data_IF_116072969716
#
_entry.id   IF_116072969716
#
_cell.length_a   1.000
_cell.length_b   1.000
_cell.length_c   1.000
_cell.angle_alpha   90.00
_cell.angle_beta   90.00
_cell.angle_gamma   90.00
#
_symmetry.space_group_name_H-M   'P 1'
#
loop_
_entity.id
_entity.type
_entity.pdbx_description
1 polymer ?
#
# COMPACT_ATOMS: atom_id res chain seq x y z
N UNK A 1 30.42 -11.96 -13.15
CA UNK A 1 28.73 -11.25 -11.90
C UNK A 1 28.54 -11.89 -10.76
N UNK A 2 28.50 -11.39 -9.30
CA UNK A 2 28.49 -11.46 -8.12
C UNK A 2 26.80 -11.56 -8.22
N UNK A 3 26.91 -13.14 -7.91
CA UNK A 3 25.08 -13.55 -7.85
C UNK A 3 25.02 -12.79 -6.26
N UNK A 4 23.96 -12.25 -6.50
CA UNK A 4 23.52 -11.41 -4.79
C UNK A 4 23.01 -12.84 -4.33
N UNK A 5 23.69 -13.00 -3.01
CA UNK A 5 23.06 -13.95 -2.23
C UNK A 5 21.86 -13.46 -1.27
N UNK A 6 20.86 -14.47 -2.12
CA UNK A 6 19.22 -14.00 -1.64
C UNK A 6 19.48 -14.42 -0.13
N UNK A 7 18.56 -13.62 0.70
CA UNK A 7 18.34 -13.91 2.46
C UNK A 7 17.07 -14.12 2.35
N UNK A 8 16.20 -15.17 2.58
CA UNK A 8 15.21 -15.07 3.12
C UNK A 8 14.87 -14.59 4.40
N UNK A 9 13.35 -14.06 4.24
CA UNK A 9 13.29 -12.76 5.29
C UNK A 9 12.62 -14.03 6.29
N UNK A 10 12.62 -13.90 7.22
CA UNK A 10 12.42 -14.68 9.07
C UNK A 10 10.91 -14.25 9.06
N UNK A 11 10.42 -12.83 9.05
CA UNK A 11 8.66 -12.21 9.70
C UNK A 11 8.61 -11.43 8.40
N UNK A 12 7.57 -11.27 8.01
CA UNK A 12 6.77 -9.97 7.26
C UNK A 12 6.85 -8.66 8.30
N UNK A 13 6.85 -7.84 6.88
CA UNK A 13 7.62 -6.68 7.16
C UNK A 13 6.74 -5.60 8.74
N UNK A 14 6.77 -4.71 9.12
CA UNK A 14 6.50 -3.74 9.69
C UNK A 14 5.19 -3.11 9.22
N UNK A 15 5.43 -2.84 8.29
CA UNK A 15 5.08 -1.66 7.09
C UNK A 15 5.01 -2.33 5.93
N UNK A 16 3.94 -1.96 5.18
CA UNK A 16 3.78 -2.36 3.57
C UNK A 16 4.53 -2.12 2.39
N UNK A 17 4.97 -3.11 2.19
CA UNK A 17 6.40 -2.96 1.25
C UNK A 17 5.99 -1.99 -0.32
N UNK A 18 4.64 -1.56 -0.34
CA UNK A 18 3.74 -1.05 -1.51
C UNK A 18 2.52 -1.27 -1.13
N UNK A 19 1.76 -0.44 -2.22
CA UNK A 19 0.43 -0.41 -2.54
C UNK A 19 0.17 -0.24 -3.71
N UNK A 20 -1.48 -0.73 -4.38
CA UNK A 20 -1.84 -0.82 -5.62
C UNK A 20 -3.36 0.07 -5.62
N UNK A 21 -3.22 0.31 -6.99
CA UNK A 21 -4.87 1.43 -6.66
C UNK A 21 -5.60 0.42 -7.74
N UNK A 22 -6.86 0.29 -7.19
CA UNK A 22 -7.96 -0.38 -8.91
C UNK A 22 -9.35 0.86 -8.49
N UNK A 23 -9.44 1.69 -9.40
CA UNK A 23 -10.67 2.34 -9.05
C UNK A 23 -11.54 1.77 -9.96
N UNK A 24 -13.09 1.96 -9.71
CA UNK A 24 -14.69 2.03 -10.76
C UNK A 24 -15.25 3.01 -10.20
N UNK A 25 -16.69 2.91 -11.11
CA UNK A 25 -17.33 4.21 -10.79
C UNK A 25 -17.54 5.08 -9.28
N UNK A 26 -17.76 3.71 -8.17
CA UNK A 26 -18.10 4.26 -6.99
C UNK A 26 -16.97 4.23 -5.92
N UNK A 27 -16.12 2.80 -6.22
CA UNK A 27 -15.21 2.48 -5.06
C UNK A 27 -13.54 2.51 -5.51
N UNK A 28 -13.03 2.80 -5.04
CA UNK A 28 -11.65 2.75 -4.97
C UNK A 28 -10.98 1.38 -4.43
N UNK A 29 -10.21 0.56 -4.52
CA UNK A 29 -9.81 -0.16 -3.87
C UNK A 29 -7.99 0.42 -3.52
N UNK A 30 -7.53 0.21 -2.67
CA UNK A 30 -5.69 0.38 -1.72
C UNK A 30 -5.76 -0.72 -2.01
N UNK A 31 -4.90 -1.63 -2.16
CA UNK A 31 -4.21 -2.94 -1.97
C UNK A 31 -2.91 -2.61 -0.73
N UNK A 32 -2.88 -2.83 -0.05
CA UNK A 32 -1.07 -2.76 0.77
C UNK A 32 -0.27 -4.22 0.40
N UNK A 33 0.49 -4.07 -0.15
CA UNK A 33 1.48 -5.53 -0.42
C UNK A 33 2.58 -5.33 0.37
N UNK A 34 2.68 -6.94 0.92
CA UNK A 34 4.05 -7.68 1.42
C UNK A 34 4.74 -7.87 -0.16
N UNK A 35 5.62 -7.39 -0.49
CA UNK A 35 7.00 -7.91 -1.35
C UNK A 35 8.37 -8.77 -0.48
N UNK A 36 7.25 -9.99 0.03
CA UNK A 36 8.97 -10.61 0.58
C UNK A 36 9.56 -11.48 -0.48
N UNK A 37 9.33 -11.33 -1.56
CA UNK A 37 10.46 -11.96 -2.63
C UNK A 37 10.39 -11.06 -4.47
N UNK A 38 11.27 -11.03 -4.95
CA UNK A 38 10.99 -10.67 -6.49
C UNK A 38 10.12 -11.16 -7.16
N UNK A 39 9.84 -12.32 -6.96
CA UNK A 39 8.46 -12.92 -7.73
C UNK A 39 7.44 -13.27 -6.83
N UNK A 40 7.06 -12.98 -5.56
CA UNK A 40 5.95 -13.31 -4.74
C UNK A 40 5.41 -12.12 -3.91
N UNK A 41 4.50 -11.44 -4.96
CA UNK A 41 3.62 -10.49 -4.15
C UNK A 41 2.32 -11.05 -3.50
N UNK A 42 2.43 -10.16 -2.10
CA UNK A 42 1.09 -10.85 -1.28
C UNK A 42 -0.03 -9.61 -0.82
N UNK A 43 -1.02 -9.32 -1.17
CA UNK A 43 -2.23 -8.65 -0.47
C UNK A 43 -1.76 -9.01 1.42
N UNK A 44 -1.23 -7.94 1.62
CA UNK A 44 -1.33 -7.53 3.30
C UNK A 44 -2.87 -7.43 3.74
N UNK A 45 -3.19 -6.22 3.40
CA UNK A 45 -4.51 -5.74 3.74
C UNK A 45 -5.21 -5.00 2.10
N UNK A 46 -6.58 -4.91 2.09
CA UNK A 46 -7.15 -4.34 1.37
C UNK A 46 -8.19 -3.02 2.23
N UNK A 47 -7.92 -1.82 1.06
CA UNK A 47 -8.76 -0.66 1.77
C UNK A 47 -9.59 -0.48 0.91
N UNK A 48 -11.13 -0.25 1.24
CA UNK A 48 -11.72 0.18 -0.24
C UNK A 48 -12.46 1.28 0.39
N UNK A 49 -13.04 2.65 -0.40
CA UNK A 49 -12.74 3.70 -0.33
C UNK A 49 -14.13 4.20 -1.81
N UNK A 50 -15.13 4.95 -0.77
CA UNK A 50 -16.27 5.32 -1.44
C UNK A 50 -15.66 6.77 -1.58
N UNK A 51 -16.13 7.37 -2.82
CA UNK A 51 -15.96 9.00 -3.33
C UNK A 51 -16.22 10.01 -2.03
N UNK A 52 -17.20 9.65 -1.39
CA UNK A 52 -16.70 10.84 -0.05
C UNK A 52 -15.83 10.38 0.83
N UNK A 53 -15.77 9.17 0.72
CA UNK A 53 -14.51 9.25 2.06
C UNK A 53 -13.19 9.41 1.53
N UNK A 54 -13.22 9.27 -0.17
CA UNK A 54 -12.03 9.59 -0.70
C UNK A 54 -11.57 11.21 -0.45
N UNK A 55 -12.94 12.15 -0.79
CA UNK A 55 -12.83 13.55 -0.51
C UNK A 55 -12.13 13.72 1.12
N UNK A 56 -13.07 13.04 2.34
CA UNK A 56 -12.42 13.30 3.22
C UNK A 56 -11.14 13.01 3.82
N UNK A 57 -10.52 12.14 2.51
CA UNK A 57 -9.25 11.76 3.19
C UNK A 57 -8.35 12.78 2.62
N UNK A 58 -8.56 13.09 1.51
CA UNK A 58 -7.43 14.11 1.10
C UNK A 58 -7.90 15.61 1.45
N UNK A 59 -8.80 16.11 2.08
CA UNK A 59 -9.21 17.17 2.97
C UNK A 59 -8.23 17.02 4.32
N UNK A 60 -8.17 15.91 4.95
CA UNK A 60 -7.45 15.35 6.51
C UNK A 60 -6.11 15.68 5.96
N UNK A 61 -5.70 14.81 4.85
CA UNK A 61 -3.94 15.10 4.08
C UNK A 61 -3.54 16.62 3.94
N UNK A 62 -4.78 16.80 3.35
CA UNK A 62 -4.34 18.37 3.28
C UNK A 62 -4.19 19.24 4.63
N UNK A 63 -4.61 19.13 5.21
CA UNK A 63 -4.98 18.95 7.05
C UNK A 63 -3.74 18.96 7.30
N UNK A 64 -3.00 18.14 7.43
CA UNK A 64 -1.81 17.29 7.89
C UNK A 64 -0.19 18.08 7.32
N UNK A 65 -0.63 17.74 6.18
CA UNK A 65 0.54 18.46 5.13
C UNK A 65 0.38 20.17 5.45
N UNK A 66 -0.33 20.73 5.57
CA UNK A 66 -0.34 22.70 6.02
C UNK A 66 -0.15 22.25 7.64
N UNK A 67 -0.33 21.70 8.60
CA UNK A 67 -0.39 21.47 10.03
C UNK A 67 1.18 22.00 10.26
N UNK A 68 1.73 23.73 11.04
CA UNK A 68 2.79 23.70 11.04
C UNK A 68 3.76 23.26 12.43
#
# INVERSE_FOLDING_TARGET
>A
MNEKKFIPRQRAPFVSMGFRLASGDELCIVDFLDLPDDNVTKVETSIAITKNQAKKLIEGLQEFINED
#
